data_IF_813080180921
#
_entry.id   IF_813080180921
#
_cell.length_a   1.000
_cell.length_b   1.000
_cell.length_c   1.000
_cell.angle_alpha   90.00
_cell.angle_beta   90.00
_cell.angle_gamma   90.00
#
_symmetry.space_group_name_H-M   'P 1'
#
loop_
_entity.id
_entity.type
_entity.pdbx_description
1 polymer ?
#
# COMPACT_ATOMS: atom_id res chain seq x y z
N UNK A 1 35.72 62.73 10.69
CA UNK A 1 35.73 61.16 10.09
C UNK A 1 34.19 61.45 9.22
N UNK A 2 34.21 61.47 7.95
CA UNK A 2 32.99 61.05 6.86
C UNK A 2 33.19 59.85 6.34
N UNK A 3 31.82 59.34 6.55
CA UNK A 3 31.33 57.93 6.15
C UNK A 3 31.62 58.15 4.42
N UNK A 4 32.32 57.38 3.92
CA UNK A 4 32.11 57.08 2.47
C UNK A 4 30.92 56.06 2.26
N UNK A 5 29.64 56.29 2.30
CA UNK A 5 28.44 55.17 1.67
C UNK A 5 28.96 54.39 0.45
N UNK A 6 29.72 53.16 0.24
CA UNK A 6 29.11 52.56 -0.86
C UNK A 6 27.73 52.60 -1.39
N UNK A 7 27.24 53.27 -2.54
CA UNK A 7 26.08 52.72 -2.70
C UNK A 7 26.33 51.65 -4.31
N UNK A 8 25.69 50.99 -3.74
CA UNK A 8 25.81 49.98 -5.31
C UNK A 8 24.58 50.67 -6.47
N UNK A 9 25.09 51.06 -7.06
CA UNK A 9 25.09 51.28 -8.01
C UNK A 9 23.98 50.47 -9.05
N UNK A 10 22.38 50.17 -8.99
CA UNK A 10 21.91 49.28 -9.75
C UNK A 10 21.46 50.18 -10.55
N UNK A 11 22.40 49.36 -11.73
CA UNK A 11 22.19 49.93 -13.36
C UNK A 11 20.52 49.69 -13.53
N UNK A 12 19.73 50.87 -13.95
CA UNK A 12 18.29 50.49 -14.04
C UNK A 12 18.25 49.89 -16.24
N UNK A 13 18.08 48.67 -15.81
CA UNK A 13 17.25 47.71 -17.26
C UNK A 13 15.90 47.81 -16.91
N UNK A 14 15.48 47.97 -18.07
CA UNK A 14 13.89 47.89 -17.64
C UNK A 14 13.02 46.59 -17.09
N UNK A 15 12.61 47.16 -15.67
CA UNK A 15 11.40 46.01 -15.50
C UNK A 15 10.82 45.82 -16.20
N UNK A 16 10.35 45.23 -17.43
CA UNK A 16 8.93 44.98 -17.79
C UNK A 16 8.27 44.53 -17.01
N UNK A 17 6.84 44.70 -16.63
CA UNK A 17 6.07 44.16 -16.07
C UNK A 17 5.01 43.37 -16.78
N UNK A 18 5.06 42.33 -16.22
CA UNK A 18 3.35 41.09 -16.99
C UNK A 18 2.21 42.25 -16.96
N UNK A 19 1.69 41.99 -17.85
CA UNK A 19 0.63 42.23 -18.56
C UNK A 19 -0.59 41.66 -17.70
N UNK A 20 -1.71 42.35 -17.25
CA UNK A 20 -2.59 41.83 -16.96
C UNK A 20 -3.44 40.93 -17.50
N UNK A 21 -3.29 41.19 -18.88
CA UNK A 21 -4.01 39.98 -19.91
C UNK A 21 -3.43 38.95 -19.71
N UNK A 22 -2.37 39.05 -20.16
CA UNK A 22 -1.16 37.70 -19.65
C UNK A 22 -1.28 36.95 -18.78
N UNK A 23 -1.91 37.57 -17.62
CA UNK A 23 -1.88 36.75 -16.12
C UNK A 23 -3.08 36.07 -16.54
N UNK A 24 -4.46 36.67 -16.65
CA UNK A 24 -5.74 36.18 -17.09
C UNK A 24 -5.44 34.88 -17.90
N UNK A 25 -5.20 34.84 -19.30
CA UNK A 25 -4.87 34.11 -20.01
C UNK A 25 -4.28 32.96 -19.59
N UNK A 26 -3.12 32.83 -18.98
CA UNK A 26 -2.70 31.94 -18.32
C UNK A 26 -3.85 30.79 -17.36
N UNK A 27 -4.44 31.40 -16.61
CA UNK A 27 -5.15 31.09 -15.56
C UNK A 27 -6.24 30.26 -16.26
N UNK A 28 -6.64 31.44 -17.11
CA UNK A 28 -7.57 30.47 -18.29
C UNK A 28 -7.20 28.95 -18.77
N UNK A 29 -6.56 29.31 -19.23
CA UNK A 29 -5.54 28.05 -19.45
C UNK A 29 -5.39 26.92 -18.87
N UNK A 30 -4.77 27.17 -17.49
CA UNK A 30 -4.39 26.36 -16.32
C UNK A 30 -6.33 25.45 -15.93
N UNK A 31 -6.89 26.42 -16.11
CA UNK A 31 -7.99 26.17 -15.59
C UNK A 31 -8.84 24.82 -16.81
N UNK A 32 -8.46 24.87 -17.49
CA UNK A 32 -9.35 24.13 -18.27
C UNK A 32 -8.31 22.93 -18.57
N UNK A 33 -6.88 22.96 -17.91
CA UNK A 33 -6.12 21.64 -18.00
C UNK A 33 -6.89 20.83 -16.24
N UNK A 34 -6.75 21.67 -15.49
CA UNK A 34 -7.14 21.17 -14.21
C UNK A 34 -8.41 20.35 -14.56
N UNK A 35 -10.25 20.75 -15.37
CA UNK A 35 -11.22 20.61 -15.16
C UNK A 35 -11.00 19.01 -16.00
N UNK A 36 -9.85 18.51 -17.50
CA UNK A 36 -9.73 17.63 -17.70
C UNK A 36 -8.73 16.34 -16.91
N UNK A 37 -7.59 17.46 -16.72
CA UNK A 37 -6.34 16.37 -15.83
C UNK A 37 -7.71 16.13 -14.26
N UNK A 38 -8.44 16.11 -13.58
CA UNK A 38 -8.98 15.93 -12.28
C UNK A 38 -9.55 14.78 -12.19
N UNK A 39 -10.49 14.24 -12.91
CA UNK A 39 -11.12 13.34 -13.19
C UNK A 39 -10.42 11.78 -13.97
N UNK A 40 -9.12 12.06 -14.59
CA UNK A 40 -8.42 11.23 -15.06
C UNK A 40 -7.17 10.98 -13.60
N UNK A 41 -6.65 11.91 -12.69
CA UNK A 41 -5.86 11.85 -11.70
C UNK A 41 -6.78 10.37 -10.70
N UNK A 42 -8.14 10.83 -10.62
CA UNK A 42 -8.70 10.28 -9.43
C UNK A 42 -8.73 8.36 -9.94
N UNK A 43 -8.90 8.73 -10.57
CA UNK A 43 -9.17 7.18 -11.41
C UNK A 43 -7.65 6.10 -11.51
N UNK A 44 -6.80 7.15 -11.66
CA UNK A 44 -5.59 7.00 -11.77
C UNK A 44 -4.89 6.69 -10.42
N UNK A 45 -5.48 7.10 -9.44
CA UNK A 45 -5.13 6.78 -7.51
C UNK A 45 -6.12 5.43 -7.41
N UNK A 46 -7.54 5.88 -7.92
CA UNK A 46 -8.31 4.42 -7.61
C UNK A 46 -7.77 2.84 -7.88
N UNK A 47 -7.20 3.06 -9.44
CA UNK A 47 -6.82 2.06 -10.36
C UNK A 47 -5.65 1.67 -9.65
N UNK A 48 -4.50 2.61 -9.03
CA UNK A 48 -3.26 2.45 -8.52
C UNK A 48 -3.45 1.29 -7.04
N UNK A 49 -4.22 2.12 -6.27
CA UNK A 49 -4.63 1.25 -4.97
C UNK A 49 -5.12 -0.30 -5.33
N UNK A 50 -6.29 -0.57 -5.85
CA UNK A 50 -6.72 -1.40 -6.59
C UNK A 50 -5.55 -2.82 -7.15
N UNK A 51 -4.43 -2.19 -7.77
CA UNK A 51 -3.26 -2.99 -7.79
C UNK A 51 -2.62 -3.14 -6.72
N UNK A 52 -2.20 -2.19 -5.85
CA UNK A 52 -1.15 -2.59 -4.99
C UNK A 52 -1.53 -3.55 -4.01
N UNK A 53 -2.85 -3.36 -3.55
CA UNK A 53 -3.73 -4.52 -2.90
C UNK A 53 -4.17 -5.96 -3.57
N UNK A 54 -4.23 -5.88 -4.43
CA UNK A 54 -3.73 -7.35 -5.15
C UNK A 54 -2.76 -7.64 -5.23
N UNK A 55 -1.55 -6.82 -5.52
CA UNK A 55 -0.15 -7.25 -5.41
C UNK A 55 0.05 -7.81 -3.99
N UNK A 56 -0.77 -7.30 -2.24
CA UNK A 56 -0.41 -8.18 -1.38
C UNK A 56 -0.74 -9.14 -1.46
N UNK A 57 -2.40 -9.00 -2.13
CA UNK A 57 -2.90 -10.14 -2.00
C UNK A 57 -2.22 -11.57 -2.93
N UNK A 58 -1.76 -11.36 -3.62
CA UNK A 58 -0.87 -12.43 -4.48
C UNK A 58 0.34 -12.95 -3.50
N UNK A 59 0.77 -11.71 -3.29
CA UNK A 59 2.23 -12.16 -2.49
C UNK A 59 1.47 -12.94 -1.22
N UNK A 60 0.67 -12.73 -0.61
CA UNK A 60 -0.55 -13.23 0.78
C UNK A 60 -0.49 -15.27 0.44
N UNK A 61 -1.33 -14.94 -0.85
CA UNK A 61 -1.97 -16.87 -1.07
C UNK A 61 -0.41 -17.31 -1.55
N UNK A 62 0.60 -16.59 -2.35
CA UNK A 62 1.62 -17.29 -2.32
C UNK A 62 2.75 -17.73 -1.10
N UNK A 63 2.71 -16.64 0.03
CA UNK A 63 2.99 -17.21 1.18
C UNK A 63 2.13 -18.69 1.92
N UNK A 64 1.10 -18.47 1.91
CA UNK A 64 0.69 -19.79 1.81
C UNK A 64 0.86 -21.06 1.55
N UNK A 65 1.06 -21.28 0.07
CA UNK A 65 1.42 -21.98 -0.55
C UNK A 65 2.59 -22.51 -0.05
N UNK A 66 4.00 -21.78 -0.09
CA UNK A 66 5.23 -21.65 0.08
C UNK A 66 5.43 -22.41 1.68
N UNK A 67 4.09 -22.05 2.71
CA UNK A 67 4.70 -22.04 3.92
C UNK A 67 4.28 -23.89 3.91
N UNK A 68 2.96 -23.96 3.57
CA UNK A 68 2.38 -25.08 3.06
C UNK A 68 3.12 -25.95 2.66
N UNK A 69 3.45 -25.78 1.91
CA UNK A 69 4.59 -26.96 1.30
C UNK A 69 5.85 -27.23 1.82
N UNK A 70 6.57 -26.30 2.32
CA UNK A 70 7.44 -26.34 3.77
C UNK A 70 6.82 -27.38 4.70
N UNK A 71 6.08 -27.19 5.29
CA UNK A 71 5.25 -28.06 6.52
C UNK A 71 5.18 -29.49 5.88
N UNK A 72 4.26 -29.58 4.70
CA UNK A 72 4.30 -31.23 4.01
C UNK A 72 5.69 -31.33 4.21
N UNK A 73 6.68 -31.00 3.30
CA UNK A 73 7.90 -31.32 3.17
C UNK A 73 8.99 -31.53 4.19
N UNK A 74 8.61 -31.05 5.26
CA UNK A 74 9.07 -31.51 6.64
C UNK A 74 8.33 -32.34 7.71
N UNK A 75 7.10 -33.49 7.21
CA UNK A 75 6.74 -34.46 7.97
C UNK A 75 5.28 -34.25 8.03
N UNK A 76 4.89 -32.67 8.08
CA UNK A 76 3.44 -32.59 8.62
C UNK A 76 2.81 -32.63 9.83
N UNK A 77 3.84 -32.37 10.46
CA UNK A 77 3.52 -32.53 11.99
C UNK A 77 4.30 -31.21 12.87
N UNK A 78 3.22 -31.05 13.81
CA UNK A 78 3.54 -29.93 14.77
C UNK A 78 2.88 -28.92 14.25
N UNK A 79 3.11 -27.51 14.69
CA UNK A 79 2.54 -26.18 14.50
C UNK A 79 3.61 -24.79 14.01
N UNK A 80 4.62 -25.87 13.52
CA UNK A 80 5.60 -24.70 12.71
C UNK A 80 6.13 -24.96 11.31
N UNK A 81 6.32 -24.08 10.44
CA UNK A 81 7.02 -24.53 9.43
C UNK A 81 8.12 -23.62 9.51
N UNK A 82 9.76 -24.11 9.04
CA UNK A 82 11.15 -23.51 9.01
C UNK A 82 10.70 -23.13 7.63
N UNK A 83 10.96 -22.04 6.91
CA UNK A 83 10.99 -21.48 5.81
C UNK A 83 12.83 -21.50 5.37
N UNK A 84 13.23 -21.12 4.08
CA UNK A 84 14.74 -21.45 3.44
C UNK A 84 15.59 -19.73 4.58
N UNK A 85 15.22 -19.07 4.66
CA UNK A 85 15.52 -18.53 5.24
C UNK A 85 15.97 -18.54 6.67
N UNK A 86 15.37 -19.64 7.69
CA UNK A 86 15.45 -20.18 8.93
C UNK A 86 14.17 -19.39 9.61
N UNK A 87 13.51 -18.77 9.06
CA UNK A 87 12.26 -18.13 9.55
C UNK A 87 11.58 -19.24 10.03
N UNK A 88 10.91 -19.33 11.91
CA UNK A 88 9.81 -20.38 12.01
C UNK A 88 8.27 -19.28 11.79
N UNK A 89 7.78 -19.64 10.82
CA UNK A 89 6.25 -19.57 10.55
C UNK A 89 5.33 -20.30 11.51
N UNK A 90 4.64 -19.69 12.10
CA UNK A 90 3.55 -20.14 12.77
C UNK A 90 2.49 -20.67 12.80
N UNK A 91 2.24 -22.44 11.92
CA UNK A 91 0.89 -22.93 11.25
C UNK A 91 -0.06 -23.53 11.95
N UNK A 92 -1.34 -23.55 11.44
CA UNK A 92 -2.12 -24.50 12.38
C UNK A 92 -1.93 -26.01 12.14
N UNK A 93 -1.83 -27.12 12.76
CA UNK A 93 -1.45 -28.44 13.37
C UNK A 93 -1.90 -28.86 12.05
N UNK A 94 -1.57 -30.01 11.01
CA UNK A 94 -2.29 -30.93 10.45
C UNK A 94 -2.73 -30.65 9.16
N UNK A 95 -3.02 -29.16 9.05
CA UNK A 95 -3.32 -28.02 7.82
C UNK A 95 -1.67 -27.60 6.89
N UNK A 96 -0.79 -26.91 8.06
CA UNK A 96 -0.22 -26.58 7.30
C UNK A 96 -0.05 -24.92 6.82
N UNK A 97 -2.05 -24.67 7.39
CA UNK A 97 -1.83 -23.04 6.85
C UNK A 97 -1.60 -22.21 8.41
N UNK A 98 -0.81 -20.94 7.75
CA UNK A 98 -0.46 -20.31 8.74
C UNK A 98 -1.27 -19.58 8.96
N UNK A 99 -1.28 -19.27 10.84
CA UNK A 99 -2.00 -18.93 11.30
C UNK A 99 -1.97 -17.13 11.24
N UNK A 100 -3.06 -16.20 11.75
CA UNK A 100 -3.08 -14.94 11.64
C UNK A 100 -1.70 -14.69 11.86
N UNK A 101 -1.05 -14.68 13.18
CA UNK A 101 0.35 -14.34 12.98
C UNK A 101 1.07 -14.93 12.30
N UNK A 102 1.39 -16.34 11.96
CA UNK A 102 2.05 -16.94 10.85
C UNK A 102 2.38 -16.35 9.55
N UNK A 103 1.16 -16.19 9.35
CA UNK A 103 1.42 -15.09 8.04
C UNK A 103 1.90 -14.00 7.95
N UNK A 104 1.68 -13.36 8.99
CA UNK A 104 2.42 -11.73 9.52
C UNK A 104 4.39 -12.11 9.64
N UNK A 105 4.29 -13.20 9.92
CA UNK A 105 5.86 -14.17 10.19
C UNK A 105 6.53 -14.10 7.87
N UNK A 106 5.22 -14.74 7.80
CA UNK A 106 5.44 -15.68 6.30
C UNK A 106 5.54 -14.28 5.29
N UNK A 107 4.94 -12.91 5.41
CA UNK A 107 5.38 -11.64 4.29
C UNK A 107 6.50 -10.98 4.61
N UNK A 108 7.48 -10.30 3.66
CA UNK A 108 8.40 -10.10 3.63
C UNK A 108 8.05 -8.71 3.81
N UNK A 109 7.30 -8.22 3.00
CA UNK A 109 6.78 -6.70 3.48
C UNK A 109 5.30 -6.52 3.42
N UNK A 110 4.85 -5.36 4.13
CA UNK A 110 3.71 -4.66 3.89
C UNK A 110 3.87 -3.50 4.07
N UNK A 111 4.56 -3.24 3.12
CA UNK A 111 4.65 -1.76 2.91
C UNK A 111 3.63 -0.89 2.92
N UNK A 112 3.39 0.15 2.99
CA UNK A 112 1.95 1.10 3.10
C UNK A 112 0.59 0.55 3.50
N UNK A 113 0.90 -0.85 4.05
CA UNK A 113 -0.19 -1.33 4.61
C UNK A 113 -0.13 -1.54 5.98
N UNK A 114 -1.37 -1.60 7.06
CA UNK A 114 -1.50 -1.70 8.39
C UNK A 114 -2.01 -2.76 8.55
N UNK A 115 -1.37 -3.98 9.74
CA UNK A 115 -2.80 -5.26 10.12
C UNK A 115 -3.02 -4.69 11.05
N UNK A 116 -4.62 -5.24 10.86
CA UNK A 116 -5.25 -5.36 12.19
C UNK A 116 -6.28 -6.40 12.46
N UNK A 117 -7.19 -6.95 13.32
CA UNK A 117 -7.70 -7.78 13.47
C UNK A 117 -9.28 -7.92 13.33
N UNK A 118 -10.09 -8.36 12.07
CA UNK A 118 -10.95 -7.99 11.46
C UNK A 118 -12.15 -8.87 12.45
N UNK A 119 -11.90 -10.03 12.82
CA UNK A 119 -12.63 -11.36 13.87
C UNK A 119 -11.33 -12.29 14.06
N UNK A 120 -11.86 -13.14 15.29
CA UNK A 120 -11.58 -14.18 15.67
C UNK A 120 -10.63 -14.90 14.58
N UNK A 121 -9.45 -15.44 14.11
CA UNK A 121 -8.62 -16.06 12.80
C UNK A 121 -8.55 -15.60 11.94
N UNK A 122 -9.31 -13.97 12.14
CA UNK A 122 -9.19 -12.93 10.29
C UNK A 122 -8.36 -11.89 10.33
N UNK A 123 -7.16 -11.68 9.99
CA UNK A 123 -6.47 -10.46 10.21
C UNK A 123 -7.05 -9.75 8.94
N UNK A 124 -6.91 -8.29 8.90
CA UNK A 124 -7.24 -7.60 7.97
C UNK A 124 -6.29 -6.42 7.35
N UNK A 125 -5.33 -6.28 6.83
CA UNK A 125 -5.02 -5.20 5.76
C UNK A 125 -5.15 -4.01 5.24
N UNK A 126 -5.29 -3.10 5.82
CA UNK A 126 -5.70 -1.70 5.66
C UNK A 126 -4.27 -0.93 4.54
N UNK A 127 -4.83 0.16 3.72
CA UNK A 127 -3.61 1.42 3.99
C UNK A 127 -3.60 1.92 4.93
N UNK A 128 -1.97 2.24 4.90
CA UNK A 128 -1.68 3.21 6.39
C UNK A 128 -2.42 4.58 6.38
N UNK A 129 -2.51 4.98 5.37
CA UNK A 129 -3.84 5.90 5.63
C UNK A 129 -5.22 5.28 5.28
N UNK A 130 -6.03 4.80 5.83
CA UNK A 130 -7.37 3.86 5.81
C UNK A 130 -8.36 4.78 4.67
N UNK A 131 -8.57 3.52 3.16
CA UNK A 131 -9.50 4.43 2.53
C UNK A 131 -10.42 3.45 2.35
N UNK A 132 -11.81 3.76 2.70
CA UNK A 132 -13.12 2.96 2.28
C UNK A 132 -12.91 2.26 1.51
N UNK A 133 -13.56 0.90 1.62
CA UNK A 133 -13.66 -0.32 0.87
C UNK A 133 -12.57 -0.97 0.27
N UNK A 134 -11.26 -0.40 0.91
CA UNK A 134 -9.77 -0.97 0.04
C UNK A 134 -9.47 -2.02 0.68
N UNK A 135 -9.09 -3.05 1.28
CA UNK A 135 -8.54 -4.21 2.03
C UNK A 135 -8.69 -5.28 1.96
N UNK A 136 -7.54 -5.68 2.67
CA UNK A 136 -7.34 -7.52 2.36
C UNK A 136 -7.86 -7.84 3.81
N UNK A 137 -8.41 -9.23 3.32
CA UNK A 137 -8.44 -10.10 4.49
C UNK A 137 -8.11 -11.86 4.39
N UNK A 138 -7.33 -12.26 5.29
CA UNK A 138 -6.63 -13.06 5.34
C UNK A 138 -7.69 -14.17 6.81
N UNK A 139 -7.89 -15.41 6.25
CA UNK A 139 -8.96 -16.12 7.30
C UNK A 139 -7.94 -17.28 7.43
N UNK A 140 -7.15 -17.56 8.55
CA UNK A 140 -6.48 -18.68 9.06
C UNK A 140 -7.28 -19.69 8.93
N UNK A 141 -8.77 -19.92 9.05
CA UNK A 141 -9.68 -21.30 9.22
C UNK A 141 -10.02 -21.67 10.41
N UNK A 142 -9.50 -20.99 11.62
CA UNK A 142 -9.44 -21.50 13.49
C UNK A 142 -10.90 -21.58 13.29
N UNK A 143 -11.76 -20.44 13.10
CA UNK A 143 -13.12 -20.66 13.20
C UNK A 143 -13.84 -21.21 11.91
N UNK A 144 -13.65 -20.80 11.03
CA UNK A 144 -14.29 -21.71 9.95
C UNK A 144 -13.56 -22.63 9.39
N UNK A 145 -13.45 -23.72 9.06
CA UNK A 145 -11.84 -24.65 8.37
C UNK A 145 -12.28 -24.63 6.63
N UNK A 146 -13.61 -23.91 6.13
CA UNK A 146 -13.64 -23.73 4.82
C UNK A 146 -12.90 -22.97 4.29
N UNK A 147 -12.63 -21.63 5.35
CA UNK A 147 -11.94 -20.48 4.91
C UNK A 147 -10.32 -20.70 5.35
N UNK A 148 -9.78 -22.12 5.69
CA UNK A 148 -8.71 -21.59 6.17
C UNK A 148 -7.90 -21.35 4.74
N UNK A 149 -6.37 -20.70 4.84
CA UNK A 149 -5.66 -19.84 4.02
C UNK A 149 -6.72 -19.00 3.26
N UNK A 150 -7.79 -18.42 3.24
CA UNK A 150 -8.59 -17.81 2.53
C UNK A 150 -8.32 -16.19 2.22
N UNK A 151 -7.89 -15.58 1.36
CA UNK A 151 -7.30 -14.24 1.00
C UNK A 151 -8.33 -13.88 0.20
N UNK A 152 -8.86 -12.35 0.63
CA UNK A 152 -10.48 -11.71 -0.45
C UNK A 152 -9.45 -10.12 0.13
N UNK A 153 -9.87 -9.84 -0.99
CA UNK A 153 -9.51 -8.48 -1.55
C UNK A 153 -10.99 -7.79 -1.08
N UNK A 154 -11.25 -6.39 -0.86
CA UNK A 154 -12.12 -5.60 -1.21
C UNK A 154 -11.53 -4.54 -1.41
N UNK A 155 -12.22 -4.23 -2.63
CA UNK A 155 -11.53 -2.98 -3.81
C UNK A 155 -12.89 -2.19 -4.43
N UNK A 156 -14.07 -2.48 -4.08
CA UNK A 156 -14.91 -1.67 -4.76
C UNK A 156 -15.36 -0.27 -4.22
N UNK A 157 -14.78 0.79 -5.11
CA UNK A 157 -14.68 2.26 -4.69
C UNK A 157 -13.24 2.63 -4.09
N UNK A 158 -12.15 1.33 -4.00
CA UNK A 158 -11.24 2.15 -4.06
C UNK A 158 -11.01 3.46 -5.82
#
# INVERSE_FOLDING_TARGET
MKQQKFGFSKSGAGQSGFTLVELVVVIVILGILAATALPRFINLTNSARSASINGLAGGMRSAVGVVQARYFAAGGTGTTATMADGTSVTVTANTGIPTTAGIAQALQSTDGFTPGTAAAGVIKYDFTTAVANCSLTYDDGTTTAANAGKVVVTSSGC
#
